data_IF_393683232909
#
_entry.id   IF_393683232909
#
_cell.length_a   1.000
_cell.length_b   1.000
_cell.length_c   1.000
_cell.angle_alpha   90.00
_cell.angle_beta   90.00
_cell.angle_gamma   90.00
#
_symmetry.space_group_name_H-M   'P 1'
#
loop_
_entity.id
_entity.type
_entity.pdbx_description
1 polymer ?
#
# COMPACT_ATOMS: atom_id res chain seq x y z
N UNK A 1 15.53 -3.94 -11.66
CA UNK A 1 14.50 -4.47 -11.02
C UNK A 1 15.16 -5.79 -10.37
N UNK A 2 14.73 -5.82 -8.83
CA UNK A 2 14.69 -7.34 -7.92
C UNK A 2 12.84 -7.90 -7.70
N UNK A 3 13.82 -8.99 -7.80
CA UNK A 3 12.29 -9.94 -7.41
C UNK A 3 12.59 -11.02 -6.27
N UNK A 4 11.76 -10.47 -4.87
CA UNK A 4 11.39 -11.08 -3.72
C UNK A 4 10.40 -12.56 -3.83
N UNK A 5 11.11 -13.59 -3.91
CA UNK A 5 10.13 -14.87 -3.30
C UNK A 5 9.99 -15.67 -2.31
N UNK A 6 9.01 -15.50 -1.63
CA UNK A 6 8.77 -15.46 0.05
C UNK A 6 8.28 -17.23 -0.40
N UNK A 7 9.12 -18.57 0.37
CA UNK A 7 8.23 -19.68 0.75
C UNK A 7 6.77 -19.48 1.94
N UNK A 8 6.21 -20.20 1.62
CA UNK A 8 5.19 -20.48 2.56
C UNK A 8 5.63 -20.39 4.08
N UNK A 9 6.83 -21.09 4.47
CA UNK A 9 7.52 -21.02 5.97
C UNK A 9 8.45 -19.62 5.93
N UNK A 10 8.75 -19.25 5.26
CA UNK A 10 9.45 -17.99 5.40
C UNK A 10 8.37 -16.82 5.65
N UNK A 11 7.05 -16.78 5.17
CA UNK A 11 5.33 -16.29 4.80
C UNK A 11 5.27 -16.77 6.37
N UNK A 12 5.01 -17.54 6.53
CA UNK A 12 4.29 -17.67 8.33
C UNK A 12 5.74 -17.11 9.62
N UNK A 13 6.40 -17.71 9.38
CA UNK A 13 7.47 -16.74 10.09
C UNK A 13 7.32 -15.39 10.47
N UNK A 14 7.42 -14.46 8.93
CA UNK A 14 7.36 -13.22 8.83
C UNK A 14 6.26 -12.60 9.74
N UNK A 15 4.93 -13.60 9.51
CA UNK A 15 3.79 -12.80 10.03
C UNK A 15 3.51 -13.27 11.36
N UNK A 16 4.16 -14.95 12.50
CA UNK A 16 4.58 -14.76 13.16
C UNK A 16 5.22 -13.65 14.07
N UNK A 17 6.53 -13.06 13.86
CA UNK A 17 7.30 -12.53 14.74
C UNK A 17 6.69 -10.57 14.49
N UNK A 18 5.52 -10.22 13.59
CA UNK A 18 4.95 -9.18 13.19
C UNK A 18 3.73 -9.35 14.75
N UNK A 19 3.26 -10.83 14.85
CA UNK A 19 1.92 -10.69 15.89
C UNK A 19 2.96 -11.02 17.67
N UNK A 20 4.21 -11.72 17.45
CA UNK A 20 4.58 -11.90 18.59
C UNK A 20 5.04 -10.23 19.39
N UNK A 21 5.16 -8.96 18.76
CA UNK A 21 5.29 -8.35 18.98
C UNK A 21 3.88 -7.30 19.29
N UNK A 22 2.67 -7.76 19.02
CA UNK A 22 1.34 -6.88 19.01
C UNK A 22 0.83 -7.09 20.51
N UNK A 23 -0.13 -6.00 20.32
CA UNK A 23 -0.65 -5.66 22.08
C UNK A 23 -1.90 -6.48 21.58
N UNK A 24 -2.64 -7.06 22.87
CA UNK A 24 -3.49 -7.83 23.00
C UNK A 24 -4.73 -7.36 22.08
N UNK A 25 -5.69 -8.69 20.93
CA UNK A 25 -6.47 -8.01 20.75
C UNK A 25 -6.17 -7.63 19.26
N UNK A 26 -5.08 -7.30 18.82
CA UNK A 26 -4.55 -6.78 17.74
C UNK A 26 -4.05 -7.46 16.47
N UNK A 27 -4.68 -7.88 15.52
CA UNK A 27 -4.69 -8.03 14.29
C UNK A 27 -4.16 -7.55 13.11
N UNK A 28 -3.15 -8.14 12.43
CA UNK A 28 -2.49 -7.79 10.93
C UNK A 28 -2.76 -8.71 10.08
N UNK A 29 -3.42 -7.72 8.76
CA UNK A 29 -3.05 -8.63 7.78
C UNK A 29 -2.01 -8.98 6.76
N UNK A 30 -2.05 -9.81 5.73
CA UNK A 30 -1.30 -10.20 5.28
C UNK A 30 -0.03 -9.07 4.46
N UNK A 31 -1.10 -7.87 3.95
CA UNK A 31 -0.47 -7.06 3.50
C UNK A 31 0.66 -6.26 4.73
N UNK A 32 -0.36 -5.85 5.58
CA UNK A 32 0.74 -5.25 6.84
C UNK A 32 1.90 -5.85 7.37
N UNK A 33 1.65 -7.73 7.52
CA UNK A 33 3.18 -7.92 7.75
C UNK A 33 4.12 -7.74 6.81
N UNK A 34 3.96 -7.86 5.80
CA UNK A 34 4.86 -8.07 4.67
C UNK A 34 5.43 -6.83 4.57
N UNK A 35 4.38 -5.83 4.49
CA UNK A 35 5.08 -4.12 4.54
C UNK A 35 5.78 -3.82 5.50
N UNK A 36 5.08 -4.27 6.77
CA UNK A 36 6.44 -3.98 8.14
C UNK A 36 8.00 -4.52 8.12
N UNK A 37 7.76 -6.23 7.56
CA UNK A 37 8.89 -6.62 7.26
C UNK A 37 10.10 -5.86 6.29
N UNK A 38 9.19 -5.84 5.07
CA UNK A 38 10.33 -4.82 4.23
C UNK A 38 10.50 -3.14 4.75
N UNK A 39 9.51 -2.63 5.25
CA UNK A 39 10.28 -1.38 5.75
C UNK A 39 11.03 -1.41 6.91
N UNK A 40 11.01 -2.37 7.94
CA UNK A 40 11.81 -2.99 8.93
C UNK A 40 13.59 -3.21 8.33
N UNK A 41 13.79 -3.89 7.39
CA UNK A 41 14.38 -4.48 6.84
C UNK A 41 15.67 -3.28 6.03
N UNK A 42 14.54 -2.62 5.30
CA UNK A 42 15.18 -1.57 4.41
C UNK A 42 15.41 -0.29 5.54
N UNK A 43 15.06 0.23 6.24
CA UNK A 43 15.67 1.06 7.56
C UNK A 43 16.64 0.55 8.02
N UNK A 44 16.98 -0.91 8.16
CA UNK A 44 18.62 -1.22 8.39
C UNK A 44 19.67 -1.14 7.98
N UNK A 45 19.41 -0.53 5.98
CA UNK A 45 20.68 -0.52 5.01
C UNK A 45 20.47 0.80 4.35
N UNK A 46 19.37 1.36 4.63
CA UNK A 46 19.53 2.92 4.37
C UNK A 46 20.25 3.62 5.23
N UNK A 47 21.08 4.85 4.66
CA UNK A 47 21.44 5.97 5.58
C UNK A 47 19.97 6.87 6.46
N UNK A 48 19.23 7.02 5.62
CA UNK A 48 18.05 7.45 6.49
C UNK A 48 16.41 6.58 6.70
N UNK A 49 16.16 5.98 8.22
CA UNK A 49 15.23 5.38 8.12
C UNK A 49 14.00 5.81 7.95
N UNK A 50 13.27 4.71 7.32
CA UNK A 50 11.66 4.98 7.02
C UNK A 50 11.03 4.80 8.13
N UNK A 51 10.61 6.53 7.84
CA UNK A 51 9.40 6.50 9.26
C UNK A 51 7.96 6.77 8.20
N UNK A 52 8.18 7.12 7.33
CA UNK A 52 6.57 6.58 6.28
C UNK A 52 6.24 5.87 5.92
N UNK A 53 4.86 4.88 5.58
CA UNK A 53 4.63 4.13 4.75
C UNK A 53 3.52 4.74 4.11
N UNK A 54 3.51 4.82 2.59
CA UNK A 54 2.60 5.63 1.70
C UNK A 54 2.11 4.24 0.72
N UNK A 55 0.92 3.91 1.04
CA UNK A 55 0.09 3.13 0.62
C UNK A 55 -0.57 3.58 -0.78
N UNK A 56 -0.45 2.66 -1.47
CA UNK A 56 -1.68 3.02 -2.89
C UNK A 56 -3.18 2.36 -2.34
N UNK A 57 -3.76 3.13 -2.50
CA UNK A 57 -5.16 2.56 -1.93
C UNK A 57 -6.02 2.56 -2.67
N UNK A 58 -6.85 1.72 -3.11
CA UNK A 58 -8.18 1.31 -3.90
C UNK A 58 -9.09 1.84 -3.21
N UNK A 59 -10.11 2.76 -3.29
CA UNK A 59 -11.18 2.70 -2.86
C UNK A 59 -12.60 2.81 -3.86
N UNK A 60 -12.35 1.89 -4.75
CA UNK A 60 -13.84 1.35 -4.77
C UNK A 60 -14.47 0.31 -4.10
N UNK A 61 -15.61 0.44 -4.40
CA UNK A 61 -16.63 -0.14 -3.35
C UNK A 61 -16.25 0.07 -1.50
N UNK A 62 -16.22 1.43 -1.52
CA UNK A 62 -16.06 1.84 -0.30
C UNK A 62 -17.16 2.79 0.13
N UNK A 63 -17.85 3.14 -0.85
CA UNK A 63 -19.27 3.63 -0.30
C UNK A 63 -20.40 3.60 -1.63
N UNK A 64 -21.87 3.70 -1.30
CA UNK A 64 -22.40 3.82 -2.54
C UNK A 64 -22.47 4.86 -3.65
N UNK A 65 -21.69 5.91 -3.67
CA UNK A 65 -21.22 6.86 -4.36
C UNK A 65 -20.95 6.60 -5.89
N UNK A 66 -21.05 7.02 -6.91
CA UNK A 66 -21.01 7.19 -8.21
C UNK A 66 -19.42 6.65 -8.64
N UNK A 67 -18.55 7.77 -7.48
CA UNK A 67 -17.37 8.13 -7.55
C UNK A 67 -16.17 6.62 -7.30
N UNK A 68 -17.30 6.21 -6.44
CA UNK A 68 -16.50 4.86 -5.85
C UNK A 68 -16.95 3.19 -6.50
N UNK A 69 -17.67 3.26 -7.24
CA UNK A 69 -18.64 2.21 -8.39
C UNK A 69 -17.77 1.07 -8.70
N UNK A 70 -17.77 -0.27 -8.10
CA UNK A 70 -16.89 -1.64 -7.77
C UNK A 70 -16.30 -1.48 -9.82
N UNK A 71 -17.20 -0.92 -10.64
CA UNK A 71 -16.70 -1.40 -12.17
C UNK A 71 -16.09 -0.17 -12.89
N UNK A 72 -15.86 0.80 -12.12
CA UNK A 72 -15.55 1.91 -12.76
C UNK A 72 -14.08 1.69 -12.90
N UNK A 73 -14.48 2.20 -14.81
CA UNK A 73 -13.16 1.76 -15.42
C UNK A 73 -12.58 3.09 -15.67
N UNK A 74 -11.13 2.88 -15.00
CA UNK A 74 -9.76 3.68 -14.75
C UNK A 74 -8.99 3.72 -13.69
N UNK A 75 -8.30 4.67 -12.81
CA UNK A 75 -7.31 4.83 -12.39
C UNK A 75 -8.10 5.25 -10.65
N UNK A 76 -8.76 4.20 -9.85
CA UNK A 76 -9.68 4.52 -8.92
C UNK A 76 -8.42 4.20 -7.74
N UNK A 77 -7.48 4.74 -7.79
CA UNK A 77 -6.51 4.85 -5.93
C UNK A 77 -6.21 5.86 -6.09
N UNK A 78 -5.91 6.33 -4.48
CA UNK A 78 -5.18 7.60 -3.89
C UNK A 78 -3.81 6.99 -2.78
N UNK A 79 -2.75 7.87 -2.45
CA UNK A 79 -2.18 7.84 -1.48
C UNK A 79 -2.35 8.27 -0.24
N UNK A 80 -2.08 7.05 0.41
CA UNK A 80 -2.44 7.29 1.66
C UNK A 80 -1.30 6.73 2.81
N UNK A 81 -0.84 8.00 3.54
CA UNK A 81 0.48 8.20 3.93
C UNK A 81 -0.12 7.06 5.66
N UNK A 82 0.43 6.72 6.19
CA UNK A 82 0.87 6.47 7.47
C UNK A 82 1.46 7.85 8.89
N UNK A 83 1.08 7.37 9.64
CA UNK A 83 1.18 8.26 10.55
C UNK A 83 2.87 8.33 10.50
N UNK A 84 3.58 9.04 11.39
CA UNK A 84 5.14 8.82 11.30
C UNK A 84 5.15 7.93 12.64
N UNK A 85 6.48 7.24 12.28
CA UNK A 85 6.78 6.22 13.37
C UNK A 85 7.46 6.83 13.60
N UNK A 86 7.81 6.43 15.11
CA UNK A 86 8.45 7.15 16.24
C UNK A 86 9.76 6.55 15.86
N UNK A 87 11.09 7.50 16.20
CA UNK A 87 12.80 6.90 16.10
C UNK A 87 13.42 5.45 16.62
N UNK A 88 12.32 5.57 17.69
CA UNK A 88 12.62 4.26 18.90
C UNK A 88 11.70 3.16 17.96
N UNK A 89 10.60 3.19 17.28
CA UNK A 89 9.67 1.92 16.68
C UNK A 89 10.17 1.75 15.48
N UNK A 90 11.16 2.27 14.95
CA UNK A 90 11.25 2.17 13.41
C UNK A 90 11.99 0.74 12.54
N UNK A 91 11.89 -0.36 13.98
CA UNK A 91 12.50 -1.29 13.80
C UNK A 91 11.53 -2.43 14.59
N UNK A 92 10.25 -2.11 15.04
CA UNK A 92 9.29 -2.43 15.70
C UNK A 92 8.76 -3.07 14.24
N UNK A 93 8.48 -4.24 14.12
CA UNK A 93 7.38 -4.79 13.31
C UNK A 93 6.17 -5.01 13.65
N UNK A 94 5.54 -4.67 14.80
CA UNK A 94 4.43 -4.70 15.24
C UNK A 94 3.95 -2.92 15.17
N UNK A 95 4.84 -2.12 15.44
CA UNK A 95 4.75 -0.44 15.24
C UNK A 95 4.47 -0.31 13.88
N UNK A 96 5.15 -0.54 13.00
CA UNK A 96 5.12 -0.25 11.50
C UNK A 96 3.84 -1.31 11.06
N UNK A 97 3.61 -2.49 11.29
CA UNK A 97 2.37 -3.23 10.81
C UNK A 97 0.76 -2.37 11.46
N UNK A 98 1.04 -1.60 12.93
CA UNK A 98 -0.18 -0.57 13.32
C UNK A 98 0.06 0.35 12.64
N UNK A 99 1.18 1.08 11.94
CA UNK A 99 0.73 2.56 12.01
C UNK A 99 -0.04 1.95 9.90
N UNK A 100 0.93 1.07 9.54
CA UNK A 100 0.14 0.74 8.42
C UNK A 100 -1.23 0.40 8.28
N UNK A 101 -1.51 -0.20 9.28
CA UNK A 101 -2.73 -0.82 9.17
C UNK A 101 -3.61 0.62 9.32
N UNK A 102 -3.54 1.35 10.53
CA UNK A 102 -4.19 2.51 10.57
C UNK A 102 -4.61 3.48 9.73
N UNK A 103 -3.93 3.82 8.91
CA UNK A 103 -3.60 4.18 7.56
C UNK A 103 -4.43 3.47 6.47
N UNK A 104 -4.70 2.30 6.35
CA UNK A 104 -5.64 1.47 5.61
C UNK A 104 -6.78 1.40 6.05
N UNK A 105 -7.14 1.54 7.51
CA UNK A 105 -8.66 1.31 7.79
C UNK A 105 -8.89 2.92 7.48
N UNK A 106 -8.25 3.76 7.94
CA UNK A 106 -8.50 4.96 7.49
C UNK A 106 -8.90 5.16 6.46
N UNK A 107 -8.54 4.99 5.30
CA UNK A 107 -8.45 4.92 4.23
C UNK A 107 -9.89 3.84 3.13
N UNK A 108 -10.66 3.27 4.16
CA UNK A 108 -11.54 2.60 4.05
C UNK A 108 -13.25 3.28 4.71
N UNK A 109 -13.11 4.46 5.47
CA UNK A 109 -13.64 5.03 5.95
C UNK A 109 -14.31 6.45 4.81
N UNK A 110 -15.88 6.18 4.53
CA UNK A 110 -17.10 6.42 3.37
C UNK A 110 -16.19 7.98 3.69
N UNK A 111 -16.49 8.73 4.83
CA UNK A 111 -16.48 10.38 4.50
C UNK A 111 -15.02 10.58 4.47
N UNK A 112 -14.19 10.10 4.70
CA UNK A 112 -12.52 10.25 4.99
C UNK A 112 -12.60 10.42 3.38
N UNK A 113 -12.92 9.10 2.92
CA UNK A 113 -12.32 9.24 1.26
C UNK A 113 -13.32 10.28 0.63
N UNK A 114 -14.38 10.68 0.88
CA UNK A 114 -15.64 11.23 -0.32
C UNK A 114 -14.47 12.67 0.10
N UNK A 115 -14.02 13.55 1.70
CA UNK A 115 -13.49 14.42 1.74
C UNK A 115 -12.30 15.19 0.41
N UNK A 116 -11.11 13.61 0.66
CA UNK A 116 -10.48 13.32 -0.05
C UNK A 116 -10.08 13.10 -0.82
N UNK A 117 -11.45 12.09 -2.02
CA UNK A 117 -11.24 12.43 -3.24
C UNK A 117 -12.03 14.09 -3.67
N UNK A 118 -12.62 15.02 -2.79
CA UNK A 118 -13.41 15.90 -3.57
C UNK A 118 -11.61 16.89 -3.21
N UNK A 119 -10.77 16.79 -1.90
CA UNK A 119 -10.18 17.91 -2.10
C UNK A 119 -8.76 17.67 -3.17
N UNK A 120 -8.67 16.19 -2.92
CA UNK A 120 -7.25 16.18 -3.79
C UNK A 120 -7.53 16.31 -5.33
N UNK A 121 -8.86 16.00 -6.10
CA UNK A 121 -9.04 15.99 -7.72
C UNK A 121 -9.57 17.48 -7.92
N UNK A 122 -9.80 18.41 -6.92
CA UNK A 122 -10.30 19.74 -6.62
C UNK A 122 -8.22 20.64 -7.37
N UNK A 123 -7.85 20.09 -6.47
CA UNK A 123 -5.74 20.67 -6.57
C UNK A 123 -5.47 20.07 -7.87
N UNK A 124 -5.33 18.53 -7.79
CA UNK A 124 -5.50 17.71 -9.04
C UNK A 124 -5.34 18.44 -10.33
N UNK A 125 -6.62 19.17 -10.27
CA UNK A 125 -7.30 19.88 -11.54
C UNK A 125 -6.61 21.04 -11.29
N UNK A 126 -6.54 21.96 -10.64
CA UNK A 126 -6.14 23.23 -10.75
C UNK A 126 -4.54 23.50 -11.11
N UNK A 127 -3.93 22.46 -10.68
CA UNK A 127 -2.69 22.18 -10.43
C UNK A 127 -2.01 21.54 -12.23
N UNK A 128 -3.09 20.70 -13.00
CA UNK A 128 -3.01 20.28 -14.82
C UNK A 128 -3.57 21.99 -14.95
N UNK A 129 -4.21 22.65 -14.63
CA UNK A 129 -4.84 24.31 -15.74
C UNK A 129 -4.39 24.72 -15.42
N UNK A 130 -2.77 24.38 -15.04
CA UNK A 130 -1.76 25.77 -14.78
C UNK A 130 -0.31 24.84 -15.60
N UNK A 131 -0.51 23.60 -15.73
CA UNK A 131 0.20 23.09 -16.92
C UNK A 131 1.66 22.60 -16.26
N UNK A 132 0.95 21.87 -14.72
CA UNK A 132 1.85 21.30 -13.65
C UNK A 132 1.41 19.80 -13.75
N UNK A 133 2.55 19.42 -13.16
CA UNK A 133 2.36 17.97 -12.33
C UNK A 133 2.77 17.62 -11.21
N UNK A 134 1.61 16.54 -10.93
CA UNK A 134 1.66 16.05 -9.23
C UNK A 134 3.51 15.39 -9.27
N UNK A 135 3.97 16.04 -8.33
CA UNK A 135 5.37 14.86 -8.39
C UNK A 135 4.82 13.59 -6.90
N UNK A 136 5.35 12.67 -7.29
CA UNK A 136 4.94 11.29 -6.63
C UNK A 136 6.12 10.55 -6.49
N UNK A 137 7.46 10.71 -6.64
CA UNK A 137 8.55 10.04 -6.75
C UNK A 137 8.86 9.97 -5.02
N UNK A 138 9.85 8.63 -5.19
CA UNK A 138 9.87 8.25 -3.27
C UNK A 138 10.70 9.50 -2.89
N UNK A 139 10.16 10.23 -1.28
CA UNK A 139 11.22 10.96 -0.79
C UNK A 139 11.79 10.33 0.31
N UNK A 140 13.08 11.00 0.65
CA UNK A 140 13.63 10.20 1.62
C UNK A 140 12.97 9.63 3.33
N UNK A 141 13.19 9.01 3.65
CA UNK A 141 12.73 8.31 4.96
C UNK A 141 10.68 7.49 4.20
N UNK A 142 10.77 7.98 3.32
CA UNK A 142 9.14 7.20 3.04
C UNK A 142 9.12 5.45 2.19
N UNK A 143 8.51 5.11 2.35
CA UNK A 143 8.26 3.88 1.62
C UNK A 143 7.41 3.71 0.79
N UNK A 144 7.31 3.81 -0.47
CA UNK A 144 6.14 3.62 -1.21
C UNK A 144 5.66 2.22 -2.02
N UNK A 145 4.35 1.43 -1.46
CA UNK A 145 4.00 0.37 -1.37
C UNK A 145 2.75 0.53 -2.21
N UNK A 146 2.75 0.23 -3.82
CA UNK A 146 1.47 -0.69 -4.46
C UNK A 146 1.18 -2.03 -4.64
N UNK A 147 0.71 -2.65 -3.59
CA UNK A 147 0.27 -4.04 -3.01
C UNK A 147 -1.30 -4.56 -4.61
N UNK A 148 -0.36 -5.69 -5.16
CA UNK A 148 -1.81 -5.82 -6.06
C UNK A 148 -2.07 -7.45 -5.55
N UNK A 149 -1.85 -7.20 -3.85
CA UNK A 149 -2.10 -8.72 -3.67
C UNK A 149 -3.87 -9.15 -3.44
N UNK A 150 -4.52 -8.43 -3.39
CA UNK A 150 -6.07 -8.03 -3.28
C UNK A 150 -6.67 -9.24 -4.38
N UNK A 151 -5.70 -8.90 -5.80
CA UNK A 151 -6.40 -9.33 -6.78
C UNK A 151 -6.23 -10.61 -7.20
N UNK A 152 -7.38 -11.51 -7.41
CA UNK A 152 -6.43 -13.18 -8.27
C UNK A 152 -6.57 -12.58 -9.77
N UNK A 153 -5.34 -12.78 -9.61
CA UNK A 153 -4.74 -12.75 -11.14
C UNK A 153 -5.00 -13.83 -12.04
N UNK A 154 -4.79 -15.27 -11.20
CA UNK A 154 -5.55 -16.72 -12.06
C UNK A 154 -6.44 -16.62 -12.54
N UNK A 155 -7.62 -16.09 -11.70
CA UNK A 155 -9.24 -16.36 -12.29
C UNK A 155 -8.89 -16.09 -13.78
N UNK A 156 -8.56 -15.23 -14.03
CA UNK A 156 -8.37 -14.67 -15.32
C UNK A 156 -7.75 -16.12 -16.80
N UNK A 157 -9.12 -16.76 -17.46
CA UNK A 157 -8.42 -17.38 -18.03
C UNK A 157 -8.89 -17.47 -19.90
N UNK A 158 -10.09 -16.83 -19.98
CA UNK A 158 -9.97 -16.07 -21.19
C UNK A 158 -9.98 -17.79 -22.27
N UNK A 159 -10.74 -18.19 -21.91
CA UNK A 159 -11.28 -19.76 -22.60
C UNK A 159 -10.42 -20.70 -21.96
N UNK A 160 -9.64 -20.79 -20.70
CA UNK A 160 -8.30 -21.53 -21.27
C UNK A 160 -8.25 -21.70 -19.47
N UNK A 161 -8.82 -22.08 -18.87
CA UNK A 161 -8.55 -22.65 -17.33
C UNK A 161 -7.76 -23.09 -17.09
N UNK A 162 -6.69 -22.56 -15.28
CA UNK A 162 -5.57 -23.91 -15.14
C UNK A 162 -4.25 -23.33 -16.62
N UNK A 163 -4.44 -22.84 -17.38
CA UNK A 163 -3.32 -22.34 -18.70
C UNK A 163 -2.92 -21.02 -18.55
N UNK A 164 -3.65 -19.88 -18.55
CA UNK A 164 -3.25 -19.02 -18.50
C UNK A 164 -2.23 -18.24 -16.87
N UNK A 165 -1.29 -17.81 -17.45
CA UNK A 165 -0.16 -17.05 -16.12
C UNK A 165 -0.46 -15.82 -16.38
N UNK A 166 -0.57 -14.96 -15.30
CA UNK A 166 -0.60 -13.25 -15.44
C UNK A 166 1.10 -12.85 -14.28
N UNK A 167 1.79 -12.39 -15.13
CA UNK A 167 2.78 -11.52 -14.70
C UNK A 167 2.34 -10.02 -14.58
N UNK A 168 3.39 -9.47 -13.36
CA UNK A 168 3.21 -8.10 -13.10
C UNK A 168 4.38 -7.44 -13.12
N UNK A 169 5.17 -6.47 -14.23
CA UNK A 169 6.02 -5.83 -13.87
C UNK A 169 6.06 -4.45 -13.48
N UNK A 170 6.98 -4.00 -12.57
CA UNK A 170 7.03 -2.06 -12.44
C UNK A 170 8.10 -1.61 -13.12
N UNK A 171 7.03 -0.47 -13.87
CA UNK A 171 8.36 0.24 -15.16
C UNK A 171 8.66 1.33 -14.15
N UNK A 172 9.93 0.93 -13.58
CA UNK A 172 10.50 2.05 -12.78
C UNK A 172 12.03 2.69 -13.51
N UNK A 173 12.41 1.47 -14.43
CA UNK A 173 13.99 1.08 -15.32
C UNK A 173 13.76 2.80 -16.25
N UNK A 174 12.89 3.91 -15.84
CA UNK A 174 13.23 5.00 -16.80
C UNK A 174 12.94 6.47 -16.62
N UNK A 175 13.35 6.92 -15.30
CA UNK A 175 13.34 8.11 -14.78
C UNK A 175 14.37 8.35 -13.90
#
# INVERSE_FOLDING_TARGET
QVHFRFSKSQWEEIRKRVHDGAADGETFSKQDCLTAYFTMVLTRVLDVPIQCVVNVVNYRNVSDRPFAHLNLAGNSVFMMFSSEIAAEDVLSLAAIARAVRASITRARDPDFVEMWMTFGSYYMKRTADADRLTWWVPQEGKFYVNSNYGFDWNAAHLGFPGRARFYTSGLQDRY
#
